data_IF_922302047738
#
_entry.id   IF_922302047738
#
_cell.length_a   1.000
_cell.length_b   1.000
_cell.length_c   1.000
_cell.angle_alpha   90.00
_cell.angle_beta   90.00
_cell.angle_gamma   90.00
#
_symmetry.space_group_name_H-M   'P 1'
#
loop_
_entity.id
_entity.type
_entity.pdbx_description
1 polymer ?
#
# COMPACT_ATOMS: atom_id res chain seq x y z
N UNK A 1 -10.51 9.90 2.99
CA UNK A 1 -11.66 8.96 2.54
C UNK A 1 -11.47 8.54 1.18
N UNK A 2 -11.30 7.12 0.81
CA UNK A 2 -11.18 7.29 -0.82
C UNK A 2 -12.93 7.56 -1.71
N UNK A 3 -12.80 8.30 -3.14
CA UNK A 3 -13.52 8.65 -3.66
C UNK A 3 -13.87 7.54 -4.31
N UNK A 4 -14.80 6.88 -4.78
CA UNK A 4 -14.42 6.06 -6.48
C UNK A 4 -15.68 6.87 -6.95
N UNK A 5 -15.56 7.43 -8.18
CA UNK A 5 -16.70 7.96 -9.23
C UNK A 5 -16.84 6.22 -9.95
N UNK A 6 -18.20 6.20 -10.03
CA UNK A 6 -18.62 4.78 -11.38
C UNK A 6 -18.38 5.38 -12.67
N UNK A 7 -18.42 4.90 -13.48
CA UNK A 7 -18.63 5.08 -14.95
C UNK A 7 -19.48 3.80 -15.33
N UNK A 8 -20.41 4.50 -16.35
CA UNK A 8 -22.46 3.42 -16.82
C UNK A 8 -21.77 2.27 -17.44
N UNK A 9 -20.83 2.06 -17.79
CA UNK A 9 -20.00 0.98 -18.62
C UNK A 9 -19.28 -0.08 -17.94
N UNK A 10 -18.96 0.22 -16.44
CA UNK A 10 -18.22 -0.92 -15.75
C UNK A 10 -18.98 -1.79 -15.04
N UNK A 11 -18.75 -3.08 -14.66
CA UNK A 11 -18.94 -4.41 -14.60
C UNK A 11 -18.73 -4.03 -12.83
N UNK A 12 -19.93 -4.24 -11.99
CA UNK A 12 -19.93 -3.91 -10.69
C UNK A 12 -18.66 -4.46 -9.95
N UNK A 13 -18.02 -5.70 -10.48
CA UNK A 13 -17.18 -6.01 -9.94
C UNK A 13 -15.83 -5.49 -9.80
N UNK A 14 -15.62 -4.79 -10.95
CA UNK A 14 -14.23 -3.66 -11.60
C UNK A 14 -14.48 -2.62 -10.46
N UNK A 15 -15.28 -2.23 -10.48
CA UNK A 15 -15.09 -0.67 -9.33
C UNK A 15 -15.38 -1.01 -8.44
N UNK A 16 -15.53 -2.00 -7.96
CA UNK A 16 -15.36 -3.29 -6.31
C UNK A 16 -13.31 -3.47 -6.05
N UNK A 17 -13.29 -4.21 -7.08
CA UNK A 17 -11.78 -3.85 -7.53
C UNK A 17 -10.78 -2.33 -6.42
N UNK A 18 -11.36 -1.66 -7.84
CA UNK A 18 -10.71 -0.30 -8.15
C UNK A 18 -10.98 0.06 -6.20
N UNK A 19 -12.14 0.23 -6.27
CA UNK A 19 -12.71 0.37 -4.65
C UNK A 19 -11.50 -0.11 -3.35
N UNK A 20 -11.27 -1.42 -3.13
CA UNK A 20 -10.36 -2.24 -2.56
C UNK A 20 -8.90 -1.91 -2.49
N UNK A 21 -8.33 -1.52 -3.89
CA UNK A 21 -7.35 -1.31 -3.90
C UNK A 21 -7.13 0.42 -3.70
N UNK A 22 -7.89 1.46 -4.10
CA UNK A 22 -8.01 2.35 -3.35
C UNK A 22 -7.50 2.68 -1.54
N UNK A 23 -8.83 2.23 -1.17
CA UNK A 23 -8.57 1.91 0.08
C UNK A 23 -7.26 1.37 1.16
N UNK A 24 -6.45 -0.28 -0.03
CA UNK A 24 -5.43 -0.57 0.40
C UNK A 24 -4.12 0.53 0.28
N UNK A 25 -4.21 1.48 -1.05
CA UNK A 25 -3.31 2.54 -1.24
C UNK A 25 -3.17 3.67 -0.25
N UNK A 26 -4.38 4.00 -0.39
CA UNK A 26 -4.43 5.43 1.17
C UNK A 26 -3.85 4.86 2.65
N UNK A 27 -4.19 3.19 2.83
CA UNK A 27 -3.96 2.65 4.00
C UNK A 27 -4.53 3.10 5.23
N UNK A 28 -5.62 3.04 5.11
CA UNK A 28 -6.73 3.35 5.90
C UNK A 28 -7.02 2.39 7.04
N UNK A 29 -6.79 1.26 6.54
CA UNK A 29 -7.11 -0.31 7.31
C UNK A 29 -5.76 -0.11 8.40
N UNK A 30 -4.43 0.72 7.63
CA UNK A 30 -3.39 0.29 8.39
C UNK A 30 -3.09 1.36 9.29
N UNK A 31 -3.73 2.68 9.03
CA UNK A 31 -4.16 3.16 10.27
C UNK A 31 -5.14 3.19 11.26
N UNK A 32 -6.36 2.74 11.02
CA UNK A 32 -7.20 1.94 11.87
C UNK A 32 -6.26 1.40 12.98
N UNK A 33 -5.60 -0.27 12.67
CA UNK A 33 -4.31 -0.77 13.26
C UNK A 33 -3.61 -0.06 14.17
N UNK A 34 -3.11 1.01 13.37
CA UNK A 34 -1.96 1.75 14.14
C UNK A 34 -2.48 2.72 15.36
N UNK A 35 -3.36 3.27 15.24
CA UNK A 35 -4.59 3.92 16.10
C UNK A 35 -5.48 3.87 17.19
N UNK A 36 -5.81 1.83 16.67
CA UNK A 36 -6.26 0.81 18.17
C UNK A 36 -5.60 0.87 19.32
N UNK A 37 -3.97 1.16 19.79
CA UNK A 37 -3.69 1.35 21.09
C UNK A 37 -2.54 2.68 21.41
N UNK A 38 -2.62 3.08 22.03
CA UNK A 38 -1.52 4.29 22.12
C UNK A 38 -0.21 3.50 22.15
N UNK A 39 0.45 4.21 20.97
CA UNK A 39 2.37 3.77 21.09
C UNK A 39 3.09 5.11 21.40
N UNK A 40 3.94 4.73 21.66
CA UNK A 40 4.86 5.39 22.76
C UNK A 40 5.64 5.90 21.80
N UNK A 41 6.20 7.03 21.87
CA UNK A 41 6.74 8.24 20.47
C UNK A 41 7.70 7.26 19.62
N UNK A 42 8.87 6.74 20.63
CA UNK A 42 10.07 5.88 20.57
C UNK A 42 9.63 4.81 19.67
N UNK A 43 8.50 3.80 20.36
CA UNK A 43 7.99 3.02 18.87
C UNK A 43 7.60 3.48 17.80
N UNK A 44 6.35 4.62 17.72
CA UNK A 44 6.47 5.06 16.55
C UNK A 44 7.43 4.93 14.96
N UNK A 45 8.83 5.96 16.03
CA UNK A 45 9.75 6.24 15.03
C UNK A 45 10.57 5.09 14.68
N UNK A 46 10.76 4.05 15.21
CA UNK A 46 11.15 2.94 15.31
C UNK A 46 10.65 1.92 14.35
N UNK A 47 9.20 2.01 14.44
CA UNK A 47 8.12 1.35 13.04
C UNK A 47 8.40 2.16 11.97
N UNK A 48 8.09 3.64 12.01
CA UNK A 48 8.74 4.51 10.84
C UNK A 48 10.11 3.95 10.34
N UNK A 49 10.94 4.05 10.90
CA UNK A 49 12.18 3.58 10.11
C UNK A 49 12.42 2.01 9.14
N UNK A 50 11.88 1.28 10.07
CA UNK A 50 11.47 -0.36 9.55
C UNK A 50 10.84 -0.08 8.35
N UNK A 51 9.62 0.47 8.44
CA UNK A 51 9.00 0.54 7.48
C UNK A 51 9.71 1.02 5.76
N UNK A 52 10.66 2.39 6.20
CA UNK A 52 10.89 3.31 5.53
C UNK A 52 12.03 2.06 4.63
N UNK A 53 12.94 1.36 5.72
CA UNK A 53 13.72 0.13 5.24
C UNK A 53 13.35 -1.17 4.45
N UNK A 54 12.43 -1.35 4.84
CA UNK A 54 11.31 -2.97 4.02
C UNK A 54 11.14 -2.04 2.30
N UNK A 55 10.75 -0.69 2.56
CA UNK A 55 10.32 -0.28 1.19
C UNK A 55 11.47 -0.20 0.01
N UNK A 56 12.57 0.93 1.02
CA UNK A 56 13.80 0.70 0.07
C UNK A 56 14.35 -0.95 -0.47
N UNK A 57 14.51 -1.95 0.59
CA UNK A 57 14.67 -3.37 -0.08
C UNK A 57 13.69 -3.57 -0.69
N UNK A 58 12.60 -3.61 -1.17
CA UNK A 58 11.63 -3.63 -2.10
C UNK A 58 11.50 -3.18 -3.35
N UNK A 59 11.94 -1.72 -3.19
CA UNK A 59 12.70 -1.15 -4.58
C UNK A 59 13.91 -1.94 -5.27
N UNK A 60 14.98 -1.87 -4.33
CA UNK A 60 16.05 -2.64 -4.76
C UNK A 60 15.89 -3.71 -5.54
N UNK A 61 15.05 -4.77 -4.67
CA UNK A 61 14.48 -6.02 -5.11
C UNK A 61 14.20 -5.95 -6.43
N UNK A 62 13.32 -5.19 -6.83
CA UNK A 62 12.41 -4.92 -8.03
C UNK A 62 13.49 -4.53 -9.18
N UNK A 63 13.88 -3.46 -8.78
CA UNK A 63 15.31 -3.00 -10.07
C UNK A 63 15.94 -3.90 -10.56
N UNK A 64 16.80 -5.03 -9.73
CA UNK A 64 17.28 -6.08 -9.44
C UNK A 64 16.72 -6.97 -10.81
N UNK A 65 15.70 -7.48 -9.95
CA UNK A 65 14.94 -8.45 -10.81
C UNK A 65 14.09 -7.90 -12.51
N UNK A 66 14.25 -6.64 -12.15
CA UNK A 66 14.13 -6.11 -13.93
C UNK A 66 15.07 -6.02 -14.77
N UNK A 67 16.63 -6.19 -14.41
CA UNK A 67 17.91 -6.59 -14.67
C UNK A 67 17.82 -8.03 -15.41
N UNK A 68 17.44 -9.07 -14.65
CA UNK A 68 17.91 -10.15 -14.48
C UNK A 68 16.45 -11.02 -15.25
N UNK A 69 15.67 -10.63 -16.27
CA UNK A 69 14.82 -11.16 -17.53
C UNK A 69 14.92 -10.64 -18.78
N UNK A 70 15.54 -11.55 -19.31
CA UNK A 70 15.67 -11.05 -20.44
C UNK A 70 14.45 -12.05 -21.25
N UNK A 71 13.99 -10.31 -22.12
CA UNK A 71 13.12 -10.47 -23.02
C UNK A 71 13.04 -11.37 -24.23
N UNK A 72 12.66 -12.65 -24.05
CA UNK A 72 12.92 -12.97 -25.00
C UNK A 72 11.31 -13.43 -25.99
#
# INVERSE_FOLDING_TARGET
MPLVRLRDNEPFEVALRRFKRICEKTGVLSEIRRREFYEKPTSVRKRKAAAAVKRQQKRTSMERNRYTRPNY
#
